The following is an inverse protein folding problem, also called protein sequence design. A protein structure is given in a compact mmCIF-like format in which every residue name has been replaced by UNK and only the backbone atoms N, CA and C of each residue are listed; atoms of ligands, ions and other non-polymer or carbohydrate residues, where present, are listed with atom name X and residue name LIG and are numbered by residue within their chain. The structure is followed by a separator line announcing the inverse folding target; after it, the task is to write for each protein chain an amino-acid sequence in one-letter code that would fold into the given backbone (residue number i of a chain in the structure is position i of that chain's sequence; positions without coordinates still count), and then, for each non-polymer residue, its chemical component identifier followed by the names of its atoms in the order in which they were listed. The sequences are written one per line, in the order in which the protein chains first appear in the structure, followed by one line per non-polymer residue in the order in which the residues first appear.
data_IF_883004688512
#
_entry.id   IF_883004688512
#
_cell.length_a   1.000
_cell.length_b   1.000
_cell.length_c   1.000
_cell.angle_alpha   90.00
_cell.angle_beta   90.00
_cell.angle_gamma   90.00
#
_symmetry.space_group_name_H-M   'P 1'
#
loop_
_entity.id
_entity.type
_entity.pdbx_description
1 polymer ?
#
# COMPACT_ATOMS: atom_id res chain seq x y z
N UNK A 1 7.77 16.48 -20.13
CA UNK A 1 6.53 15.82 -19.96
C UNK A 1 6.53 15.40 -18.73
N UNK A 2 5.90 15.81 -17.44
CA UNK A 2 6.05 14.57 -16.35
C UNK A 2 5.01 13.35 -16.38
N UNK A 3 5.54 12.76 -16.61
CA UNK A 3 4.92 11.07 -16.60
C UNK A 3 4.68 10.81 -15.05
N UNK A 4 3.56 10.62 -14.75
CA UNK A 4 2.70 10.14 -13.44
C UNK A 4 3.14 8.68 -13.36
N UNK A 5 3.45 7.78 -12.13
CA UNK A 5 3.61 6.68 -12.43
C UNK A 5 2.20 6.36 -12.03
N UNK A 6 1.09 4.92 -12.56
CA UNK A 6 0.21 5.25 -11.51
C UNK A 6 0.47 3.32 -10.67
N UNK A 7 -0.25 3.15 -9.36
CA UNK A 7 -0.07 2.22 -8.53
C UNK A 7 -1.77 1.39 -8.89
N UNK A 8 -1.58 0.53 -9.11
CA UNK A 8 -3.11 -0.40 -9.92
C UNK A 8 -3.53 -1.18 -8.66
N UNK A 9 -4.35 -1.91 -7.65
CA UNK A 9 -4.34 -2.29 -7.28
C UNK A 9 -5.65 -3.75 -7.28
N UNK A 10 -6.26 -3.09 -8.37
CA UNK A 10 -7.96 -4.25 -8.73
C UNK A 10 -7.05 -5.43 -9.20
N UNK A 11 -7.72 -6.46 -9.06
CA UNK A 11 -7.72 -7.59 -9.46
C UNK A 11 -8.75 -7.35 -11.04
N UNK A 12 -8.11 -8.66 -12.10
CA UNK A 12 -8.78 -8.59 -13.34
C UNK A 12 -9.98 -8.71 -13.35
N UNK A 13 -10.89 -9.63 -12.09
CA UNK A 13 -12.44 -9.37 -12.08
C UNK A 13 -12.67 -8.15 -11.49
N UNK A 14 -12.05 -6.93 -11.16
CA UNK A 14 -12.78 -5.77 -10.57
C UNK A 14 -12.89 -5.33 -11.84
N UNK A 15 -11.88 -5.19 -12.54
CA UNK A 15 -12.17 -4.27 -13.90
C UNK A 15 -13.22 -4.70 -14.59
N UNK A 16 -13.26 -6.66 -14.93
CA UNK A 16 -14.39 -6.84 -15.61
C UNK A 16 -15.92 -6.77 -15.06
N UNK A 17 -15.79 -6.92 -14.22
CA UNK A 17 -16.77 -5.90 -13.09
C UNK A 17 -17.24 -4.92 -13.50
N UNK A 18 -16.77 -3.89 -13.98
CA UNK A 18 -16.83 -2.69 -13.94
C UNK A 18 -16.75 -1.95 -15.63
N UNK A 19 -16.75 -3.16 -16.43
CA UNK A 19 -16.48 -2.92 -17.89
C UNK A 19 -15.09 -1.99 -18.29
N UNK A 20 -14.06 -1.95 -17.79
CA UNK A 20 -13.03 -1.77 -17.57
C UNK A 20 -12.12 -2.59 -18.78
N UNK A 21 -11.22 -2.02 -19.77
CA UNK A 21 -10.79 -2.98 -20.14
C UNK A 21 -9.12 -2.78 -20.10
N UNK A 22 -8.58 -3.02 -19.18
CA UNK A 22 -7.40 -3.45 -18.83
C UNK A 22 -6.19 -3.10 -20.39
N UNK A 23 -5.87 -3.98 -21.31
CA UNK A 23 -5.48 -4.02 -21.91
C UNK A 23 -5.38 -2.46 -23.09
N UNK A 24 -6.34 -1.73 -23.18
CA UNK A 24 -6.65 -0.39 -23.47
C UNK A 24 -5.90 0.52 -22.39
N UNK A 25 -6.26 0.28 -21.36
CA UNK A 25 -5.67 1.51 -20.00
C UNK A 25 -3.72 1.41 -20.60
N UNK A 26 -3.59 -0.31 -20.37
CA UNK A 26 -1.97 -0.34 -20.59
C UNK A 26 -1.38 -0.01 -21.81
N UNK A 27 -1.75 -0.18 -22.75
CA UNK A 27 -1.40 0.67 -24.13
C UNK A 27 -1.72 2.28 -23.57
N UNK A 28 -2.74 2.63 -23.32
CA UNK A 28 -2.75 3.99 -22.67
C UNK A 28 -1.30 4.92 -22.34
N UNK A 29 -1.33 3.86 -21.34
CA UNK A 29 0.37 4.19 -20.61
C UNK A 29 1.22 4.12 -21.05
N UNK A 30 1.81 2.57 -21.74
CA UNK A 30 2.44 3.07 -23.12
C UNK A 30 2.71 4.05 -23.74
N UNK A 31 1.50 4.41 -24.09
CA UNK A 31 1.61 5.72 -25.41
C UNK A 31 2.22 7.15 -24.82
N UNK A 32 1.19 7.10 -23.33
CA UNK A 32 1.62 8.71 -22.59
C UNK A 32 3.19 8.19 -21.78
N UNK A 33 3.76 7.11 -21.86
CA UNK A 33 5.04 6.98 -21.06
C UNK A 33 4.57 6.92 -19.33
N UNK A 34 3.87 6.71 -19.10
CA UNK A 34 3.64 6.46 -17.64
C UNK A 34 3.64 4.85 -17.28
N UNK A 35 4.60 5.03 -16.48
CA UNK A 35 4.49 3.91 -15.59
C UNK A 35 3.45 2.81 -14.96
N UNK A 36 2.90 1.81 -15.68
CA UNK A 36 1.24 1.16 -14.80
C UNK A 36 1.75 0.25 -13.90
N UNK A 37 1.77 0.50 -12.34
CA UNK A 37 2.70 -0.77 -11.64
C UNK A 37 1.37 -1.53 -10.79
N UNK A 38 1.16 -2.42 -11.54
CA UNK A 38 0.37 -3.63 -11.13
C UNK A 38 0.16 -4.20 -9.53
N UNK A 39 -0.68 -4.40 -8.37
CA UNK A 39 -0.29 -4.79 -7.32
C UNK A 39 -0.98 -5.43 -6.68
N UNK A 40 -2.17 -6.64 -7.64
CA UNK A 40 -3.48 -6.98 -7.22
C UNK A 40 -4.19 -6.95 -6.20
N UNK A 41 -4.95 -6.23 -5.26
CA UNK A 41 -5.40 -6.66 -4.05
C UNK A 41 -6.75 -7.11 -4.15
N UNK A 42 -7.35 -8.18 -3.49
CA UNK A 42 -9.00 -9.09 -3.45
C UNK A 42 -9.85 -7.92 -2.28
N UNK A 43 -10.87 -7.41 -3.02
CA UNK A 43 -11.62 -6.47 -2.33
C UNK A 43 -12.40 -6.70 -1.47
N UNK A 44 -12.59 -6.36 -0.78
CA UNK A 44 -13.09 -6.23 0.91
C UNK A 44 -12.39 -7.67 1.82
N UNK A 45 -11.09 -7.91 1.27
CA UNK A 45 -10.23 -8.76 2.01
C UNK A 45 -8.83 -8.21 2.33
N UNK A 46 -9.08 -7.83 4.35
CA UNK A 46 -8.18 -7.50 4.97
C UNK A 46 -6.88 -8.55 5.03
N UNK A 47 -7.02 -9.51 4.76
CA UNK A 47 -5.80 -10.51 4.55
C UNK A 47 -4.72 -10.52 3.15
N UNK A 48 -5.91 -10.25 2.10
CA UNK A 48 -5.11 -10.65 0.72
C UNK A 48 -4.23 -8.58 1.14
N UNK A 49 -4.83 -7.77 1.41
CA UNK A 49 -4.05 -6.36 1.80
C UNK A 49 -3.14 -6.40 2.23
N UNK A 50 -2.85 -7.36 3.43
CA UNK A 50 -1.80 -7.10 4.35
C UNK A 50 -0.58 -7.74 3.72
N UNK A 51 -0.98 -9.16 2.90
CA UNK A 51 -0.30 -9.63 2.28
C UNK A 51 0.63 -9.35 0.79
N UNK A 52 0.08 -8.33 0.47
CA UNK A 52 0.83 -7.44 -0.82
C UNK A 52 0.75 -5.95 -0.02
N UNK A 53 0.57 -5.67 0.45
CA UNK A 53 1.34 -4.22 1.07
C UNK A 53 3.02 -4.37 1.27
N UNK A 54 3.75 -4.99 1.70
CA UNK A 54 5.05 -4.76 1.10
C UNK A 54 5.35 -4.20 -0.17
N UNK A 55 5.28 -5.60 -1.30
CA UNK A 55 5.23 -5.27 -2.10
C UNK A 55 4.59 -4.02 -3.44
N UNK A 56 3.70 -3.73 -2.65
CA UNK A 56 2.58 -2.46 -2.85
C UNK A 56 3.83 -0.98 -2.48
N UNK A 57 4.26 -1.06 -1.51
CA UNK A 57 4.75 0.04 -0.55
C UNK A 57 6.43 0.36 -1.10
N UNK A 58 7.00 -0.93 -1.54
CA UNK A 58 8.21 -0.81 -2.51
C UNK A 58 7.96 -0.56 -4.07
N UNK A 59 7.00 -1.27 -4.60
CA UNK A 59 6.80 -0.12 -6.00
C UNK A 59 6.17 1.17 -5.99
N UNK A 60 5.08 1.92 -4.99
CA UNK A 60 5.34 3.24 -5.09
C UNK A 60 6.44 3.81 -4.43
N UNK A 61 7.18 3.20 -3.44
CA UNK A 61 8.22 3.98 -3.21
C UNK A 61 9.44 4.23 -4.44
N UNK A 62 9.51 3.43 -5.42
CA UNK A 62 10.23 3.38 -6.12
C UNK A 62 9.62 4.22 -7.41
N UNK A 63 8.46 4.53 -7.44
CA UNK A 63 7.92 5.15 -8.52
C UNK A 63 8.18 6.59 -8.05
N UNK A 64 8.44 6.99 -6.73
CA UNK A 64 8.72 8.03 -6.20
C UNK A 64 9.75 8.64 -6.23
N UNK A 65 10.47 7.92 -6.90
CA UNK A 65 12.15 8.22 -6.90
C UNK A 65 13.10 8.82 -7.32
N UNK A 66 11.95 9.41 -8.90
CA UNK A 66 11.57 10.34 -9.80
C UNK A 66 11.66 11.90 -9.45
N UNK A 67 10.77 11.84 -8.31
CA UNK A 67 10.11 12.65 -7.66
C UNK A 67 8.84 13.24 -8.21
N UNK A 68 8.06 13.75 -8.35
CA UNK A 68 6.91 13.99 -8.73
C UNK A 68 5.27 13.68 -8.24
N UNK A 69 4.76 13.29 -8.70
CA UNK A 69 3.23 12.15 -8.23
C UNK A 69 3.08 11.19 -8.58
N UNK A 70 2.32 10.19 -8.02
CA UNK A 70 2.05 8.90 -7.76
C UNK A 70 0.37 8.53 -7.86
N UNK A 71 -0.05 8.07 -8.62
CA UNK A 71 -1.70 7.69 -8.99
C UNK A 71 -1.99 6.71 -8.34
N UNK A 72 -2.12 6.26 -7.03
CA UNK A 72 -2.85 5.16 -6.03
C UNK A 72 -3.85 5.03 -6.49
N UNK A 73 -4.83 3.69 -6.76
CA UNK A 73 -6.16 3.69 -7.01
C UNK A 73 -6.24 2.18 -6.91
N UNK A 74 -7.61 2.01 -6.54
CA UNK A 74 -8.36 0.39 -6.71
C UNK A 74 -9.71 1.04 -7.56
N UNK A 75 -10.82 0.21 -7.18
CA UNK A 75 -11.75 0.49 -8.10
C UNK A 75 -12.53 1.48 -7.25
N UNK A 76 -12.70 1.80 -5.96
CA UNK A 76 -13.52 3.05 -5.24
C UNK A 76 -12.17 3.68 -4.71
N UNK A 77 -10.95 3.79 -4.60
CA UNK A 77 -10.13 4.48 -3.77
C UNK A 77 -10.59 4.65 -1.96
N UNK A 78 -11.26 3.70 -1.60
CA UNK A 78 -12.51 4.04 -0.20
C UNK A 78 -11.18 2.77 0.74
N UNK A 79 -10.74 1.81 0.02
CA UNK A 79 -10.12 0.61 0.60
C UNK A 79 -8.58 0.28 0.80
N UNK A 80 -8.30 -0.57 -0.65
CA UNK A 80 -7.26 -0.89 -1.00
C UNK A 80 -6.31 -0.14 -1.21
N UNK A 81 -6.79 1.48 -1.82
CA UNK A 81 -5.88 1.98 -2.19
C UNK A 81 -5.14 3.26 -0.92
N UNK A 82 -5.97 3.79 -0.13
CA UNK A 82 -5.82 4.41 0.96
C UNK A 82 -5.41 3.56 1.90
N UNK A 83 -5.71 2.68 2.24
CA UNK A 83 -4.81 0.91 2.89
C UNK A 83 -3.06 1.47 2.24
N UNK A 84 -2.89 1.09 1.31
CA UNK A 84 -1.42 1.42 0.94
C UNK A 84 -0.51 2.98 1.13
N UNK A 85 -1.25 3.89 1.05
CA UNK A 85 -1.34 5.19 1.18
C UNK A 85 -0.89 5.14 2.84
N UNK A 86 -1.43 4.75 3.74
CA UNK A 86 -1.21 4.86 5.32
C UNK A 86 0.13 3.70 5.69
N UNK A 87 -0.01 2.74 5.03
CA UNK A 87 1.03 1.84 5.41
C UNK A 87 2.57 2.96 4.69
N UNK A 88 2.36 3.01 3.74
CA UNK A 88 3.53 3.68 2.77
C UNK A 88 4.07 5.11 4.18
N UNK A 89 3.14 5.67 4.33
CA UNK A 89 3.32 7.10 5.51
C UNK A 89 3.35 6.89 6.69
N UNK A 90 3.36 5.37 7.43
CA UNK A 90 4.00 5.01 9.09
C UNK A 90 4.78 4.44 8.28
N UNK A 91 5.49 3.79 7.65
CA UNK A 91 6.33 2.96 7.39
C UNK A 91 7.68 3.89 6.61
N UNK A 92 7.72 5.01 6.11
CA UNK A 92 8.57 6.00 5.05
C UNK A 92 8.59 7.16 5.84
N UNK A 93 7.38 7.89 6.68
CA UNK A 93 7.31 8.85 6.91
C UNK A 93 8.71 8.89 8.64
N UNK A 94 9.29 9.65 9.03
CA UNK A 94 10.02 9.06 10.27
C UNK A 94 8.97 9.82 11.36
N UNK A 95 9.02 8.63 12.41
CA UNK A 95 8.18 9.31 13.50
C UNK A 95 6.51 8.93 13.70
N UNK A 96 6.07 9.21 12.18
CA UNK A 96 4.99 8.80 11.98
C UNK A 96 3.80 7.88 12.38
N UNK A 97 3.17 7.80 13.30
CA UNK A 97 2.50 6.50 13.99
C UNK A 97 1.24 6.08 12.73
N UNK A 98 0.63 4.68 13.21
CA UNK A 98 0.09 4.13 12.48
C UNK A 98 -1.49 5.36 12.92
N UNK A 99 -2.32 5.34 13.85
CA UNK A 99 -2.87 6.51 13.57
C UNK A 99 -2.57 7.27 13.28
N UNK A 100 -1.77 8.09 13.50
CA UNK A 100 -1.39 9.74 12.52
C UNK A 100 -1.74 9.19 11.15
N UNK A 101 -0.60 9.05 10.38
CA UNK A 101 -1.05 8.00 9.23
C UNK A 101 -2.45 7.67 8.80
N UNK A 102 -3.31 7.11 9.37
CA UNK A 102 -4.17 6.54 9.17
C UNK A 102 -5.41 8.16 8.91
N UNK A 103 -5.52 9.27 10.59
CA UNK A 103 -6.38 10.06 10.32
C UNK A 103 -5.76 11.28 9.05
N UNK A 104 -4.23 11.26 8.96
CA UNK A 104 -3.84 12.07 7.89
C UNK A 104 -4.44 11.36 6.39
N UNK A 105 -4.51 10.54 6.18
CA UNK A 105 -5.32 10.34 5.07
C UNK A 105 -7.16 10.24 5.08
N UNK A 106 -7.29 10.10 6.01
CA UNK A 106 -8.43 10.05 6.45
C UNK A 106 -9.60 11.21 6.43
N UNK A 107 -8.99 12.36 6.65
CA UNK A 107 -9.23 13.78 6.57
C UNK A 107 -9.60 14.44 5.96
N UNK A 108 -8.26 14.18 4.83
CA UNK A 108 -8.29 14.48 3.60
C UNK A 108 -9.57 13.56 2.84
N UNK A 109 -9.62 12.72 2.48
CA UNK A 109 -10.49 11.54 1.86
C UNK A 109 -11.18 10.56 3.33
N UNK A 110 -12.44 11.00 3.36
CA UNK A 110 -13.19 10.21 4.25
C UNK A 110 -13.55 8.76 3.83
N UNK A 111 -12.60 7.82 4.31
CA UNK A 111 -12.90 6.18 4.22
C UNK A 111 -12.50 5.26 5.11
N UNK A 112 -12.87 4.14 5.21
CA UNK A 112 -12.43 3.50 6.08
C UNK A 112 -11.38 1.94 5.71
N UNK A 113 -10.25 2.30 5.35
CA UNK A 113 -9.13 1.12 5.14
C UNK A 113 -9.15 0.40 6.49
N UNK A 114 -9.05 -0.93 6.20
CA UNK A 114 -8.41 -1.94 6.68
C UNK A 114 -7.78 -1.99 7.79
N UNK A 115 -7.26 -0.89 9.03
CA UNK A 115 -5.79 -0.08 9.59
C UNK A 115 -5.39 -1.80 10.21
N UNK A 116 -6.19 -2.67 10.97
CA UNK A 116 -5.03 -3.83 11.24
C UNK A 116 -4.51 -4.75 10.10
N UNK A 117 -4.96 -4.85 8.83
CA UNK A 117 -4.55 -5.02 7.66
C UNK A 117 -2.58 -4.11 7.55
N UNK A 118 -2.78 -3.07 8.14
CA UNK A 118 -1.70 -2.70 8.11
C UNK A 118 -0.40 -2.75 8.91
N UNK A 119 -0.80 -3.04 10.35
CA UNK A 119 -0.61 -3.31 11.62
C UNK A 119 0.21 -4.76 11.62
N UNK A 120 -0.79 -5.87 11.08
CA UNK A 120 -0.27 -6.88 10.94
C UNK A 120 0.86 -6.90 9.66
N UNK A 121 0.61 -6.12 8.67
CA UNK A 121 1.58 -6.29 7.49
C UNK A 121 2.98 -5.73 7.95
N UNK A 122 3.07 -5.02 9.28
CA UNK A 122 4.22 -4.57 10.30
C UNK A 122 4.83 -5.47 11.02
N UNK A 123 4.04 -6.18 11.48
CA UNK A 123 3.98 -7.67 12.24
C UNK A 123 4.87 -8.21 11.66
N UNK A 124 5.05 -9.11 10.46
CA UNK A 124 4.96 -9.29 9.31
C UNK A 124 6.56 -9.71 9.20
N UNK A 125 6.73 -7.97 9.06
CA UNK A 125 8.11 -7.53 8.41
C UNK A 125 8.80 -7.52 9.36
N UNK A 126 8.48 -7.01 11.05
CA UNK A 126 9.28 -7.39 12.36
C UNK A 126 9.81 -8.43 12.91
N UNK A 127 8.24 -9.22 13.11
CA UNK A 127 8.74 -9.94 14.34
C UNK A 127 9.22 -11.00 14.08
N UNK A 128 9.28 -11.35 12.65
CA UNK A 128 10.13 -13.38 12.42
C UNK A 128 9.51 -14.06 12.87
N UNK A 129 7.85 -13.98 13.15
CA UNK A 129 7.24 -15.15 13.70
C UNK A 129 6.39 -15.17 12.51
N UNK A 130 5.61 -16.71 12.48
CA UNK A 130 4.24 -16.71 11.12
C UNK A 130 3.36 -16.06 12.14
N UNK A 131 2.41 -15.44 10.72
CA UNK A 131 1.49 -14.49 10.51
C UNK A 131 0.31 -14.90 11.47
N UNK A 132 -0.31 -15.80 12.15
CA UNK A 132 -1.12 -16.38 12.52
C UNK A 132 -0.88 -15.81 14.04
N UNK A 133 0.64 -15.85 14.59
CA UNK A 133 0.43 -14.77 15.75
C UNK A 133 0.20 -14.19 16.10
N UNK A 134 0.03 -13.06 14.97
CA UNK A 134 -0.69 -11.59 15.28
C UNK A 134 -1.81 -11.45 15.82
N UNK A 135 -2.43 -12.44 15.66
CA UNK A 135 -3.74 -12.97 16.88
C UNK A 135 -3.82 -12.37 18.28
N UNK A 136 -2.48 -12.32 18.53
CA UNK A 136 -2.28 -12.50 20.27
C UNK A 136 -1.17 -10.92 20.26
N UNK A 137 -1.26 -11.06 19.22
CA UNK A 137 -0.41 -9.43 19.66
C UNK A 137 -1.26 -7.94 20.37
N UNK A 138 -1.08 -7.53 21.31
CA UNK A 138 -1.73 -6.55 22.14
C UNK A 138 -2.03 -5.24 20.96
N UNK A 139 -3.25 -4.83 20.72
CA UNK A 139 -4.24 -4.09 19.67
C UNK A 139 -2.91 -2.78 19.42
N UNK A 140 -2.21 -2.28 20.57
CA UNK A 140 -1.28 -0.87 20.80
C UNK A 140 -0.12 -1.19 20.05
N UNK A 141 0.24 -2.51 19.77
CA UNK A 141 1.06 -2.97 19.79
C UNK A 141 1.74 -2.96 17.99
N UNK A 142 2.97 -2.68 17.32
CA UNK A 142 3.42 -1.98 16.01
C UNK A 142 2.32 -0.89 15.66
N UNK A 143 1.74 -0.18 16.33
CA UNK A 143 0.58 0.95 15.92
C UNK A 143 2.33 2.61 16.16
N UNK A 144 2.87 2.25 16.33
CA UNK A 144 4.36 2.88 17.08
C UNK A 144 5.78 2.31 16.39
N UNK A 145 6.88 2.82 15.58
CA UNK A 145 8.08 2.61 15.42
C UNK A 145 9.35 3.07 15.86
N UNK A 146 9.92 2.30 16.60
CA UNK A 146 11.41 3.32 16.88
C UNK A 146 12.20 3.42 15.86
N UNK A 147 12.97 3.80 16.02
CA UNK A 147 13.74 4.64 14.62
C UNK A 147 14.34 3.25 14.12
N UNK A 148 14.98 2.40 14.55
CA UNK A 148 15.48 1.62 14.61
C UNK A 148 14.55 0.12 13.72
N UNK A 149 13.33 -0.77 14.42
CA UNK A 149 12.48 -0.97 13.42
C UNK A 149 11.59 -0.29 12.36
N UNK A 150 12.07 1.03 11.79
CA UNK A 150 11.25 1.40 10.98
C UNK A 150 12.07 1.47 9.75
N UNK A 151 13.68 1.69 10.27
CA UNK A 151 15.07 1.19 9.28
C UNK A 151 15.14 -0.03 8.95
N UNK A 152 14.76 -1.34 9.57
CA UNK A 152 14.64 -2.80 9.71
C UNK A 152 13.86 -3.03 8.28
N UNK A 153 12.71 -2.68 8.85
CA UNK A 153 11.39 -2.32 8.10
C UNK A 153 11.12 -2.28 6.81
N UNK A 154 11.84 -0.41 6.54
CA UNK A 154 12.13 -0.15 4.97
C UNK A 154 13.54 -1.09 4.31
N UNK A 155 14.46 -1.37 5.25
CA UNK A 155 15.93 -2.27 4.09
C UNK A 155 14.54 -3.35 3.79
N UNK A 156 13.92 -4.17 4.52
CA UNK A 156 13.53 -5.60 4.15
C UNK A 156 12.23 -4.99 3.16
N UNK A 157 11.46 -4.24 2.76
CA UNK A 157 10.54 -4.07 1.86
C UNK A 157 11.15 -3.24 0.70
N UNK A 158 12.26 -2.53 0.38
CA UNK A 158 13.19 -2.26 0.00
C UNK A 158 14.09 -3.10 -1.37
N UNK A 159 14.42 -4.05 -0.30
CA UNK A 159 15.27 -5.53 -0.74
C UNK A 159 14.25 -6.46 -1.60
N UNK A 160 12.88 -6.67 -1.48
CA UNK A 160 12.12 -7.76 -1.96
C UNK A 160 12.60 -7.60 -3.24
N UNK A 161 13.10 -8.63 -3.91
CA UNK A 161 13.42 -9.30 -5.90
C UNK A 161 12.09 -9.87 -6.09
#
# INVERSE_FOLDING_TARGET
MVTLPAVELQQDKDMQYWGVNPDQIRRRCSELGIQHLRRPVKDFDPHSLRKVLPSAAQALHQALANGGRVYVHCTAGLGRAPGLLIAYLHWFHPGLSLPQAYQLVTSIRPCGPKREAVRGATFDLLSGQPMEAFARVPEDAYTQLQAEDQHALQWRILRQR
#
